data_IF_921038627348
#
_entry.id   IF_921038627348
#
_cell.length_a   1.000
_cell.length_b   1.000
_cell.length_c   1.000
_cell.angle_alpha   90.00
_cell.angle_beta   90.00
_cell.angle_gamma   90.00
#
_symmetry.space_group_name_H-M   'P 1'
#
loop_
_entity.id
_entity.type
_entity.pdbx_description
1 polymer ?
#
# COMPACT_ATOMS: atom_id res chain seq x y z
N UNK A 1 2.06 -11.12 9.12
CA UNK A 1 1.49 -12.31 8.61
C UNK A 1 1.88 -11.75 6.68
N UNK A 2 1.48 -13.19 6.13
CA UNK A 2 1.77 -12.81 4.82
C UNK A 2 0.52 -12.51 4.87
N UNK A 3 0.71 -11.08 3.61
CA UNK A 3 -0.50 -10.32 2.89
C UNK A 3 -0.86 -9.05 3.97
N UNK A 4 -0.39 -9.05 5.23
CA UNK A 4 -0.87 -8.21 6.00
C UNK A 4 -0.15 -7.23 6.70
N UNK A 5 1.10 -7.25 6.29
CA UNK A 5 2.20 -6.59 6.88
C UNK A 5 3.33 -5.22 6.35
N UNK A 6 2.41 -5.30 4.55
CA UNK A 6 3.51 -4.78 3.92
C UNK A 6 3.34 -2.90 4.13
N UNK A 7 2.00 -2.75 4.60
CA UNK A 7 1.55 -0.96 4.67
C UNK A 7 2.19 -1.04 5.93
N UNK A 8 2.45 -1.63 7.18
CA UNK A 8 2.93 -1.44 8.18
C UNK A 8 4.18 -1.44 8.13
N UNK A 9 4.74 -2.13 7.73
CA UNK A 9 6.22 -1.70 7.21
C UNK A 9 6.65 -0.72 6.95
N UNK A 10 5.74 -0.03 5.74
CA UNK A 10 6.02 1.22 4.67
C UNK A 10 5.56 2.43 6.46
N UNK A 11 4.87 2.02 7.23
CA UNK A 11 4.73 2.98 7.82
C UNK A 11 5.31 3.12 9.09
N UNK A 12 6.25 2.21 9.34
CA UNK A 12 7.03 2.22 10.40
C UNK A 12 8.71 2.49 9.71
N UNK A 13 8.49 2.74 8.76
CA UNK A 13 9.99 3.09 8.04
C UNK A 13 10.28 4.23 8.09
N UNK A 14 9.69 5.47 8.58
CA UNK A 14 9.92 6.30 9.07
C UNK A 14 10.29 7.20 10.02
N UNK A 15 10.71 5.69 11.09
CA UNK A 15 11.21 5.94 12.49
C UNK A 15 12.33 5.44 12.09
N UNK A 16 12.85 4.66 11.24
CA UNK A 16 14.02 4.47 11.53
C UNK A 16 14.86 4.68 10.17
N UNK A 17 16.38 4.28 10.61
CA UNK A 17 17.78 4.91 9.70
C UNK A 17 17.82 3.57 8.86
N UNK A 18 18.05 3.90 7.11
CA UNK A 18 18.19 2.95 6.62
C UNK A 18 19.82 2.18 6.73
N UNK A 19 20.10 1.86 7.78
CA UNK A 19 21.70 1.05 8.08
C UNK A 19 21.53 -0.54 7.56
N UNK A 20 20.81 -0.68 7.24
CA UNK A 20 20.68 -2.07 6.34
C UNK A 20 21.03 -2.08 5.32
N UNK A 21 20.48 -1.28 4.10
CA UNK A 21 20.29 -1.16 2.87
C UNK A 21 21.75 -1.75 2.72
N UNK A 22 22.86 -1.73 2.55
CA UNK A 22 23.63 -2.52 2.04
C UNK A 22 24.27 -3.84 1.79
N UNK A 23 23.34 -4.46 3.85
CA UNK A 23 23.71 -5.57 4.09
C UNK A 23 22.27 -6.12 3.18
N UNK A 24 21.44 -5.75 3.29
CA UNK A 24 20.38 -6.14 2.29
C UNK A 24 20.85 -6.69 0.90
N UNK A 25 21.26 -5.55 0.06
CA UNK A 25 21.44 -5.30 -1.67
C UNK A 25 22.58 -6.17 -1.33
N UNK A 26 23.79 -6.55 -0.20
CA UNK A 26 24.34 -8.01 -0.78
C UNK A 26 24.54 -9.19 -0.09
N UNK A 27 23.42 -9.90 0.36
CA UNK A 27 22.93 -10.73 0.68
C UNK A 27 21.71 -11.19 0.45
N UNK A 28 20.40 -10.28 0.50
CA UNK A 28 19.02 -10.69 0.05
C UNK A 28 18.48 -10.67 -1.53
N UNK A 29 19.28 -9.83 -2.09
CA UNK A 29 18.61 -9.27 -3.07
C UNK A 29 19.97 -9.12 -4.40
N UNK A 30 19.62 -9.36 -5.54
CA UNK A 30 20.58 -8.96 -6.43
C UNK A 30 19.70 -8.12 -7.40
N UNK A 31 19.85 -6.82 -7.42
CA UNK A 31 19.59 -5.55 -8.30
C UNK A 31 20.13 -5.11 -9.42
N UNK A 32 19.58 -5.54 -10.83
CA UNK A 32 19.92 -4.74 -12.00
C UNK A 32 19.73 -3.91 -12.29
N UNK A 33 20.46 -2.87 -13.45
CA UNK A 33 20.12 -1.55 -13.89
C UNK A 33 19.06 -1.07 -14.38
N UNK A 34 18.40 -1.79 -14.82
CA UNK A 34 16.95 -1.99 -15.76
C UNK A 34 16.03 -1.79 -14.27
N UNK A 35 16.34 -2.26 -12.91
CA UNK A 35 15.71 -2.26 -11.82
C UNK A 35 14.80 -3.39 -11.87
N UNK A 36 15.10 -4.98 -13.01
CA UNK A 36 14.83 -6.37 -12.40
C UNK A 36 15.85 -6.64 -11.34
N UNK A 37 15.40 -7.22 -10.60
CA UNK A 37 15.92 -8.15 -9.29
C UNK A 37 15.53 -9.86 -9.23
N UNK A 38 16.61 -10.19 -8.10
CA UNK A 38 16.50 -11.88 -7.82
C UNK A 38 16.18 -11.86 -6.02
N UNK A 39 15.64 -12.10 -5.85
CA UNK A 39 15.94 -12.92 -4.47
C UNK A 39 17.03 -13.91 -4.05
N UNK A 40 17.63 -13.92 -3.17
CA UNK A 40 18.61 -14.84 -2.62
C UNK A 40 17.52 -15.71 -1.84
N UNK A 41 17.29 -17.24 -2.46
CA UNK A 41 15.84 -17.89 -1.80
C UNK A 41 16.92 -18.71 -0.54
N UNK A 42 17.96 -18.45 -0.44
CA UNK A 42 18.98 -19.34 0.72
C UNK A 42 18.44 -18.73 2.01
N UNK A 43 17.48 -17.02 2.02
CA UNK A 43 17.46 -16.60 3.16
C UNK A 43 15.85 -17.13 3.43
N UNK A 44 15.16 -16.91 2.52
CA UNK A 44 13.55 -17.14 2.67
C UNK A 44 13.10 -18.45 2.48
N UNK A 45 11.97 -18.95 3.16
CA UNK A 45 11.08 -20.22 3.48
C UNK A 45 10.01 -20.25 2.68
N UNK A 46 9.74 -18.77 1.90
CA UNK A 46 8.17 -19.00 1.55
C UNK A 46 6.93 -19.58 0.67
N UNK A 47 8.57 -20.00 -0.26
CA UNK A 47 8.22 -20.83 -1.48
C UNK A 47 7.32 -22.22 -1.03
N UNK A 48 8.22 -22.48 0.12
CA UNK A 48 8.04 -24.41 0.50
C UNK A 48 7.70 -24.40 2.31
N UNK A 49 7.92 -23.62 3.08
CA UNK A 49 6.95 -23.66 3.82
C UNK A 49 6.81 -22.87 4.49
N UNK A 50 6.16 -22.18 6.07
CA UNK A 50 5.05 -22.19 6.83
C UNK A 50 5.58 -20.82 7.13
N UNK A 51 6.95 -20.19 7.03
CA UNK A 51 7.37 -18.99 7.03
C UNK A 51 8.09 -18.07 6.40
N UNK A 52 8.36 -17.02 6.18
CA UNK A 52 8.78 -16.13 5.20
C UNK A 52 10.04 -15.80 5.12
N UNK A 53 10.91 -16.27 5.98
CA UNK A 53 12.22 -16.00 6.59
C UNK A 53 12.79 -17.42 7.59
N UNK A 54 14.03 -17.73 7.18
CA UNK A 54 14.66 -18.71 8.04
C UNK A 54 15.86 -18.39 9.01
N UNK A 55 16.56 -18.94 9.53
CA UNK A 55 17.93 -18.78 10.56
C UNK A 55 18.87 -18.41 9.80
N UNK A 56 18.91 -18.48 8.48
CA UNK A 56 19.88 -17.84 7.54
C UNK A 56 19.90 -15.88 7.80
N UNK A 57 18.19 -15.95 7.39
CA UNK A 57 17.78 -14.59 7.89
C UNK A 57 18.19 -14.56 9.08
N UNK A 58 17.62 -14.53 9.84
CA UNK A 58 18.09 -14.10 11.69
C UNK A 58 19.36 -13.87 11.50
N UNK A 59 20.64 -14.74 11.55
CA UNK A 59 21.45 -14.72 11.50
C UNK A 59 22.40 -13.34 10.67
N UNK A 60 21.90 -13.13 9.94
CA UNK A 60 22.30 -12.39 9.22
C UNK A 60 22.17 -10.72 9.63
N UNK A 61 20.93 -10.72 10.47
CA UNK A 61 20.67 -9.47 11.07
C UNK A 61 21.01 -9.39 12.70
N UNK A 62 21.29 -10.94 13.21
CA UNK A 62 21.59 -11.15 14.73
C UNK A 62 20.55 -10.88 15.28
N UNK A 63 19.17 -11.02 14.66
CA UNK A 63 17.93 -10.87 15.90
C UNK A 63 17.22 -12.64 15.43
N UNK A 64 16.32 -12.78 15.74
CA UNK A 64 15.41 -13.79 15.89
C UNK A 64 14.07 -12.82 15.87
N UNK A 65 13.15 -13.56 14.69
CA UNK A 65 11.59 -13.25 14.51
C UNK A 65 11.02 -12.20 16.07
N UNK A 66 10.96 -11.13 15.83
CA UNK A 66 9.98 -10.78 17.11
C UNK A 66 8.46 -11.39 17.41
N UNK A 67 8.36 -11.57 18.71
CA UNK A 67 7.01 -12.12 19.31
C UNK A 67 6.10 -11.13 19.28
N UNK A 68 5.36 -11.34 18.19
CA UNK A 68 3.95 -9.83 18.42
C UNK A 68 3.62 -9.40 19.82
N UNK A 69 3.11 -10.75 20.47
CA UNK A 69 2.44 -10.87 21.42
C UNK A 69 3.19 -10.78 22.98
N UNK A 70 4.51 -10.65 22.83
CA UNK A 70 4.79 -10.43 24.07
C UNK A 70 6.19 -9.63 23.97
N UNK A 71 6.81 -9.09 22.32
CA UNK A 71 7.52 -8.50 22.15
C UNK A 71 7.39 -6.68 22.01
N UNK A 72 7.76 -5.83 22.55
CA UNK A 72 7.68 -4.52 21.61
C UNK A 72 8.52 -3.94 20.51
N UNK A 73 7.88 -3.42 19.89
CA UNK A 73 8.89 -3.03 18.92
C UNK A 73 10.03 -2.05 19.29
N UNK A 74 11.20 -2.10 18.14
CA UNK A 74 12.62 -1.42 18.72
C UNK A 74 12.91 -0.68 17.58
N UNK A 75 14.31 0.09 18.01
CA UNK A 75 14.90 0.98 16.84
C UNK A 75 15.25 -0.16 15.57
N UNK A 76 15.47 -1.44 16.27
CA UNK A 76 16.22 -2.38 15.39
C UNK A 76 15.00 -2.65 14.01
N UNK A 77 13.71 -3.21 14.66
CA UNK A 77 12.47 -3.19 13.74
C UNK A 77 12.35 -1.95 12.63
N UNK A 78 12.40 -0.57 13.41
CA UNK A 78 12.33 0.57 12.65
C UNK A 78 13.42 0.72 11.57
N UNK A 79 14.44 0.52 11.75
CA UNK A 79 15.76 0.72 11.07
C UNK A 79 15.77 -0.60 9.90
N UNK A 80 15.33 -1.71 10.21
CA UNK A 80 15.05 -2.80 9.02
C UNK A 80 14.17 -2.51 7.69
N UNK A 81 13.03 -1.34 8.62
CA UNK A 81 11.58 -1.06 8.00
C UNK A 81 11.96 0.06 6.82
N UNK A 82 12.91 0.64 7.79
CA UNK A 82 13.59 2.00 6.52
C UNK A 82 14.29 1.53 5.96
N UNK A 83 15.45 0.42 5.79
CA UNK A 83 16.31 0.13 5.00
C UNK A 83 15.53 -0.79 3.80
N UNK A 84 14.66 -1.46 4.13
CA UNK A 84 13.69 -1.93 2.79
C UNK A 84 13.01 -1.69 2.45
N UNK A 85 12.16 -0.34 2.87
CA UNK A 85 11.68 0.42 2.10
C UNK A 85 12.77 1.39 1.36
N UNK A 86 13.77 1.59 1.63
CA UNK A 86 14.94 2.64 0.69
C UNK A 86 15.33 1.19 -0.53
N UNK A 87 15.13 0.10 -0.45
CA UNK A 87 15.79 -0.89 -1.62
C UNK A 87 14.64 -0.75 -2.24
N UNK A 88 13.28 -0.66 -2.27
CA UNK A 88 12.35 -0.71 -2.61
C UNK A 88 12.27 -0.02 -3.49
N UNK A 89 12.42 1.77 -2.55
CA UNK A 89 12.13 2.82 -3.94
C UNK A 89 13.54 2.25 -5.15
N UNK A 90 14.54 1.89 -4.66
CA UNK A 90 15.85 2.40 -6.01
C UNK A 90 15.03 1.53 -6.98
N UNK A 91 14.45 0.30 -6.22
CA UNK A 91 13.98 -0.72 -7.63
C UNK A 91 13.03 0.35 -8.36
N UNK A 92 11.74 0.68 -7.92
CA UNK A 92 11.16 1.24 -8.41
C UNK A 92 11.36 2.73 -9.23
N UNK A 93 12.66 3.02 -8.51
CA UNK A 93 12.94 4.14 -9.56
C UNK A 93 13.61 3.46 -10.97
N UNK A 94 14.68 2.74 -10.70
CA UNK A 94 15.41 2.05 -11.63
C UNK A 94 14.35 1.57 -13.13
N UNK A 95 13.48 0.77 -12.61
CA UNK A 95 11.75 0.02 -13.07
C UNK A 95 11.31 1.07 -14.20
N UNK A 96 11.31 2.66 -13.40
CA UNK A 96 10.20 3.93 -13.59
C UNK A 96 11.04 4.41 -15.21
N UNK A 97 12.36 4.42 -14.62
CA UNK A 97 13.86 5.47 -15.63
C UNK A 97 14.11 4.06 -17.05
N UNK A 98 14.16 2.80 -16.63
CA UNK A 98 14.24 1.90 -17.67
C UNK A 98 13.05 2.09 -18.70
N UNK A 99 11.55 1.94 -18.38
CA UNK A 99 10.15 2.06 -18.82
C UNK A 99 10.33 3.19 -19.64
N UNK A 100 10.76 4.32 -18.94
CA UNK A 100 10.79 5.41 -19.69
C UNK A 100 11.64 5.65 -20.91
N UNK A 101 12.95 4.96 -21.03
CA UNK A 101 13.81 4.61 -21.72
C UNK A 101 13.23 3.86 -22.77
N UNK A 102 12.53 2.74 -22.57
CA UNK A 102 12.25 1.53 -23.82
C UNK A 102 11.18 2.18 -24.39
N UNK A 103 10.00 2.70 -23.50
CA UNK A 103 9.20 2.99 -24.57
C UNK A 103 8.83 4.07 -25.13
N UNK A 104 9.32 5.38 -24.45
CA UNK A 104 9.28 6.64 -24.47
C UNK A 104 7.92 7.13 -24.11
N UNK A 105 6.68 6.58 -23.52
CA UNK A 105 5.89 7.02 -23.18
C UNK A 105 5.95 8.00 -21.90
N UNK A 106 4.92 8.89 -22.15
CA UNK A 106 4.57 10.11 -20.94
C UNK A 106 3.89 10.08 -19.64
N UNK A 107 3.35 8.73 -20.15
CA UNK A 107 2.07 8.66 -18.55
C UNK A 107 2.65 7.06 -18.03
N UNK A 108 2.62 6.89 -16.57
CA UNK A 108 2.57 5.36 -15.71
C UNK A 108 1.54 5.15 -15.40
N UNK A 109 0.88 3.82 -15.71
CA UNK A 109 -0.12 3.44 -14.90
C UNK A 109 0.87 1.86 -13.88
N UNK A 110 0.15 1.93 -12.82
CA UNK A 110 0.84 1.03 -11.80
C UNK A 110 -0.19 0.57 -11.29
N UNK A 111 -0.22 -0.86 -10.99
CA UNK A 111 -0.73 -2.18 -10.70
C UNK A 111 0.09 -3.09 -10.09
N UNK A 112 -0.38 -3.91 -9.15
CA UNK A 112 0.47 -4.65 -7.92
C UNK A 112 0.23 -4.22 -6.75
N UNK A 113 0.45 -5.11 -5.76
CA UNK A 113 0.46 -4.93 -4.06
C UNK A 113 1.33 -3.76 -4.32
N UNK A 114 2.46 -3.66 -4.41
CA UNK A 114 3.46 -2.70 -4.25
C UNK A 114 3.22 -1.30 -4.98
N UNK A 115 2.30 -1.30 -5.67
CA UNK A 115 1.58 -0.02 -6.37
C UNK A 115 1.22 0.83 -5.40
N UNK A 116 1.02 0.27 -3.78
CA UNK A 116 0.01 1.30 -2.90
C UNK A 116 1.67 1.05 -2.19
N UNK A 117 2.64 1.29 -2.57
CA UNK A 117 3.37 2.38 -1.60
C UNK A 117 3.70 3.77 -2.40
N UNK A 118 3.07 4.61 -1.82
CA UNK A 118 2.62 5.62 -1.84
C UNK A 118 3.90 6.68 -1.82
N UNK A 119 4.79 5.99 -0.76
CA UNK A 119 6.30 6.67 -0.48
C UNK A 119 7.26 6.97 -1.82
N UNK A 120 6.96 5.76 -2.23
CA UNK A 120 8.13 5.72 -3.74
C UNK A 120 7.25 6.16 -4.54
N UNK A 121 5.60 5.74 -5.02
CA UNK A 121 5.30 6.48 -6.12
C UNK A 121 5.28 8.21 -5.92
N UNK A 122 5.76 8.98 -4.80
CA UNK A 122 5.28 9.80 -4.74
C UNK A 122 7.38 10.23 -4.99
N UNK A 123 7.99 9.47 -4.88
CA UNK A 123 9.61 9.56 -5.41
C UNK A 123 9.51 9.61 -7.07
N UNK A 124 8.96 8.80 -7.52
CA UNK A 124 8.62 8.64 -9.49
C UNK A 124 8.33 10.08 -9.64
N UNK A 125 6.98 10.43 -8.94
CA UNK A 125 6.35 11.68 -9.46
C UNK A 125 7.44 12.77 -9.49
N UNK A 126 8.20 12.96 -8.17
CA UNK A 126 8.82 14.45 -7.19
C UNK A 126 10.24 14.09 -8.93
N UNK A 127 10.59 12.81 -9.14
CA UNK A 127 11.76 12.85 -10.05
C UNK A 127 11.18 13.56 -11.41
N UNK A 128 9.91 13.44 -11.89
CA UNK A 128 9.47 13.85 -12.92
C UNK A 128 9.43 13.09 -13.92
N UNK A 129 10.17 11.80 -13.83
CA UNK A 129 10.41 10.79 -15.07
C UNK A 129 9.03 10.43 -15.87
N UNK A 130 8.14 10.77 -15.44
CA UNK A 130 6.58 10.60 -16.27
C UNK A 130 6.11 11.72 -16.07
N UNK A 131 5.12 12.02 -16.72
CA UNK A 131 4.63 13.68 -16.97
C UNK A 131 3.15 13.38 -15.97
N UNK A 132 2.32 11.95 -16.06
CA UNK A 132 1.48 11.52 -15.51
C UNK A 132 1.43 10.29 -14.64
N UNK A 133 1.14 10.19 -13.54
CA UNK A 133 1.16 8.52 -12.82
C UNK A 133 -0.20 8.01 -12.64
N UNK A 134 -0.76 7.19 -13.25
CA UNK A 134 -1.99 6.86 -12.65
C UNK A 134 -1.84 5.36 -11.88
N UNK A 135 -2.78 5.28 -10.42
CA UNK A 135 -1.63 4.08 -9.47
C UNK A 135 -3.79 3.48 -9.33
N UNK A 136 -3.81 2.45 -9.74
CA UNK A 136 -5.13 1.52 -9.72
C UNK A 136 -5.15 1.73 -8.26
N UNK A 137 -6.69 2.53 -7.79
CA UNK A 137 -7.06 2.02 -6.44
C UNK A 137 -7.14 1.10 -5.47
N UNK A 138 -8.06 0.03 -6.21
CA UNK A 138 -7.46 -1.41 -5.83
C UNK A 138 -6.37 -2.27 -6.40
N UNK A 139 -5.16 -2.02 -6.24
CA UNK A 139 -4.09 -2.14 -7.14
C UNK A 139 -3.90 -3.94 -6.42
N UNK A 140 -4.43 -4.13 -5.32
CA UNK A 140 -3.61 -5.12 -4.80
C UNK A 140 -4.72 -6.52 -5.06
N UNK A 141 -4.91 -7.83 -4.55
CA UNK A 141 -5.87 -8.74 -5.15
C UNK A 141 -7.04 -8.65 -5.02
N UNK A 142 -8.27 -7.26 -4.61
CA UNK A 142 -9.41 -6.96 -4.19
C UNK A 142 -9.32 -6.41 -6.26
N UNK A 143 -8.27 -6.15 -6.62
CA UNK A 143 -8.67 -4.85 -8.07
C UNK A 143 -8.59 -6.48 -8.98
N UNK A 144 -8.20 -8.02 -8.59
CA UNK A 144 -8.08 -9.00 -9.47
C UNK A 144 -9.38 -9.65 -10.25
N UNK A 145 -10.72 -9.12 -9.12
CA UNK A 145 -12.13 -9.46 -9.08
C UNK A 145 -12.90 -8.73 -10.63
N UNK A 146 -12.12 -7.42 -10.34
CA UNK A 146 -12.59 -6.24 -11.21
C UNK A 146 -11.90 -6.67 -12.57
N UNK A 147 -10.19 -6.63 -12.74
CA UNK A 147 -9.58 -7.27 -13.96
C UNK A 147 -10.07 -8.63 -14.40
N UNK A 148 -10.42 -9.39 -13.74
CA UNK A 148 -11.25 -10.62 -14.40
C UNK A 148 -11.97 -10.33 -15.25
N UNK A 149 -13.23 -9.72 -14.91
CA UNK A 149 -14.17 -9.13 -15.33
C UNK A 149 -14.21 -8.43 -16.48
N UNK A 150 -12.83 -7.31 -16.37
CA UNK A 150 -12.90 -6.68 -17.41
C UNK A 150 -12.14 -7.36 -18.51
N UNK A 151 -10.79 -8.02 -18.36
CA UNK A 151 -10.58 -9.24 -19.48
C UNK A 151 -11.76 -10.08 -19.94
N UNK A 152 -12.18 -10.61 -19.10
CA UNK A 152 -13.42 -11.35 -20.03
C UNK A 152 -14.32 -10.85 -20.66
N UNK A 153 -14.70 -9.26 -20.64
CA UNK A 153 -15.21 -8.28 -21.38
C UNK A 153 -14.47 -8.04 -22.73
N UNK A 154 -13.54 -7.85 -22.49
CA UNK A 154 -12.57 -7.12 -23.76
C UNK A 154 -12.24 -7.69 -24.07
N UNK A 155 -11.15 -8.93 -23.72
CA UNK A 155 -10.92 -10.09 -24.44
C UNK A 155 -11.16 -11.18 -25.06
N UNK A 156 -12.12 -11.72 -24.01
CA UNK A 156 -12.98 -13.26 -24.36
C UNK A 156 -13.81 -12.51 -25.24
N UNK A 157 -14.76 -11.42 -25.10
CA UNK A 157 -15.85 -11.03 -26.10
C UNK A 157 -15.70 -9.86 -26.71
N UNK A 158 -14.69 -9.33 -26.65
CA UNK A 158 -13.93 -8.89 -27.76
C UNK A 158 -14.92 -7.26 -28.18
N UNK A 159 -15.55 -7.04 -26.78
CA UNK A 159 -16.57 -5.83 -26.37
C UNK A 159 -15.12 -4.23 -27.05
N UNK A 160 -15.85 -3.56 -28.09
CA UNK A 160 -15.04 -2.31 -28.03
C UNK A 160 -14.97 -1.33 -26.82
N UNK A 161 -14.00 -1.82 -25.97
CA UNK A 161 -13.44 -0.11 -25.03
C UNK A 161 -14.23 1.44 -25.39
N UNK A 162 -15.21 1.77 -24.90
CA UNK A 162 -15.32 3.19 -24.99
C UNK A 162 -14.95 3.80 -24.09
N UNK A 163 -14.27 4.90 -24.34
CA UNK A 163 -12.79 5.68 -23.70
C UNK A 163 -13.98 6.90 -22.94
N UNK A 164 -14.16 6.81 -21.92
CA UNK A 164 -14.53 8.11 -20.97
C UNK A 164 -13.38 9.23 -20.87
N UNK A 165 -14.03 10.41 -20.71
CA UNK A 165 -13.30 11.38 -19.85
C UNK A 165 -13.45 11.58 -18.58
N UNK A 166 -14.33 11.02 -18.16
CA UNK A 166 -14.82 11.03 -16.83
C UNK A 166 -13.92 9.40 -15.79
N UNK A 167 -13.61 9.61 -14.77
CA UNK A 167 -13.68 8.54 -13.77
C UNK A 167 -14.39 7.27 -13.51
N UNK A 168 -14.02 6.28 -14.41
CA UNK A 168 -15.18 5.27 -14.38
C UNK A 168 -14.73 4.07 -12.63
N UNK A 169 -14.19 4.56 -12.46
CA UNK A 169 -13.91 4.17 -11.12
C UNK A 169 -14.27 5.24 -9.78
N UNK A 170 -15.09 6.07 -10.21
CA UNK A 170 -15.57 6.97 -8.98
C UNK A 170 -14.52 7.42 -7.99
N UNK A 171 -13.35 7.94 -7.81
CA UNK A 171 -12.27 7.74 -6.93
C UNK A 171 -12.42 6.93 -5.93
N UNK A 172 -12.73 5.38 -6.30
CA UNK A 172 -12.93 4.40 -5.78
C UNK A 172 -14.31 3.91 -5.07
N UNK A 173 -14.75 5.11 -4.87
CA UNK A 173 -16.37 5.63 -4.03
C UNK A 173 -17.42 4.17 -4.70
N UNK A 174 -17.28 3.13 -4.17
CA UNK A 174 -17.86 1.80 -5.37
C UNK A 174 -18.80 0.92 -4.10
N UNK A 175 -18.43 1.14 -2.69
CA UNK A 175 -19.22 0.21 -2.05
C UNK A 175 -20.04 0.45 -1.68
N UNK A 176 -20.86 0.58 -0.11
CA UNK A 176 -22.60 0.53 0.22
C UNK A 176 -22.39 2.26 0.21
N UNK A 177 -23.72 2.82 0.22
CA UNK A 177 -23.81 4.19 0.75
C UNK A 177 -24.78 4.03 1.90
N UNK A 178 -25.22 4.36 2.84
CA UNK A 178 -26.09 4.67 3.61
C UNK A 178 -26.85 6.30 4.05
N UNK A 179 -27.79 6.05 4.23
CA UNK A 179 -28.46 7.34 4.69
C UNK A 179 -28.52 8.22 5.41
N UNK A 180 -28.34 9.19 6.16
CA UNK A 180 -28.72 9.47 7.73
C UNK A 180 -29.55 8.90 8.36
N UNK A 181 -30.63 8.69 7.92
CA UNK A 181 -31.90 8.51 8.27
C UNK A 181 -31.53 6.28 9.01
N UNK A 182 -31.05 6.03 7.94
CA UNK A 182 -30.54 4.56 7.62
C UNK A 182 -29.16 4.47 9.07
N UNK A 183 -28.53 5.00 9.13
CA UNK A 183 -27.58 5.25 9.87
C UNK A 183 -28.20 5.54 11.38
N UNK A 184 -28.77 6.43 11.61
CA UNK A 184 -29.90 6.66 13.12
C UNK A 184 -30.15 5.35 13.69
N UNK A 185 -31.31 4.86 12.37
CA UNK A 185 -32.03 3.51 12.96
C UNK A 185 -31.26 2.78 13.29
N UNK A 186 -29.93 2.09 12.76
CA UNK A 186 -29.32 1.09 12.80
C UNK A 186 -28.27 0.96 14.05
N UNK A 187 -27.84 2.71 14.28
CA UNK A 187 -27.64 3.05 16.21
C UNK A 187 -28.71 2.61 16.85
N UNK A 188 -29.34 3.12 16.84
CA UNK A 188 -30.93 3.15 17.83
C UNK A 188 -30.77 1.42 17.89
N UNK A 189 -31.20 0.53 16.72
CA UNK A 189 -31.58 -1.13 17.09
C UNK A 189 -30.40 -1.62 17.97
N UNK A 190 -29.07 -0.64 17.59
CA UNK A 190 -27.89 -1.30 18.58
C UNK A 190 -27.85 -0.97 19.45
N UNK A 191 -28.46 -0.25 20.47
CA UNK A 191 -28.22 0.85 21.38
C UNK A 191 -27.35 1.23 21.92
N UNK A 192 -26.39 1.92 20.58
CA UNK A 192 -26.01 2.54 20.49
C UNK A 192 -25.77 4.53 21.28
N UNK A 193 -24.77 4.69 22.25
CA UNK A 193 -25.37 6.02 22.37
C UNK A 193 -24.30 6.86 21.58
N UNK A 194 -24.77 8.12 20.82
CA UNK A 194 -24.11 9.11 19.79
C UNK A 194 -25.55 10.31 19.92
N UNK A 195 -24.16 11.22 19.32
CA UNK A 195 -24.81 13.10 18.80
C UNK A 195 -25.26 12.89 17.91
N UNK A 196 -26.22 13.71 17.24
CA UNK A 196 -26.52 13.97 15.66
C UNK A 196 -25.96 15.86 15.99
N UNK A 197 -24.95 15.65 14.82
CA UNK A 197 -24.50 17.28 15.14
C UNK A 197 -24.90 17.75 13.77
N UNK A 198 -24.84 19.19 13.44
CA UNK A 198 -24.65 19.75 12.62
C UNK A 198 -22.92 19.91 12.39
N UNK A 199 -22.82 20.36 10.54
CA UNK A 199 -21.55 19.90 10.12
C UNK A 199 -20.55 20.98 10.73
N UNK A 200 -21.11 22.25 11.13
CA UNK A 200 -19.62 23.03 11.96
C UNK A 200 -19.71 22.43 13.36
N UNK A 201 -20.37 22.15 13.96
CA UNK A 201 -20.35 21.51 15.28
C UNK A 201 -19.67 20.23 14.86
N UNK A 202 -19.47 19.42 13.82
CA UNK A 202 -18.88 18.01 14.08
C UNK A 202 -17.69 18.38 13.81
N UNK A 203 -17.03 19.38 12.95
CA UNK A 203 -15.66 19.92 12.64
C UNK A 203 -15.57 20.35 13.69
N UNK A 204 -15.74 21.26 14.56
CA UNK A 204 -15.20 21.99 15.81
C UNK A 204 -14.71 21.14 16.83
N UNK A 205 -15.58 20.35 17.10
CA UNK A 205 -15.40 19.06 17.99
C UNK A 205 -14.20 18.09 17.50
N UNK A 206 -14.70 17.98 16.11
CA UNK A 206 -12.96 16.70 16.03
C UNK A 206 -11.61 17.63 15.74
N UNK A 207 -11.76 18.96 15.43
CA UNK A 207 -10.52 19.76 15.43
C UNK A 207 -10.01 19.77 17.12
N UNK A 208 -10.79 19.93 18.05
CA UNK A 208 -11.07 19.85 19.18
C UNK A 208 -10.36 18.56 19.92
N UNK A 209 -10.98 17.22 19.24
CA UNK A 209 -10.32 16.35 19.87
C UNK A 209 -9.04 16.25 19.61
N UNK A 210 -8.61 16.49 18.28
CA UNK A 210 -7.35 16.25 17.34
C UNK A 210 -6.84 16.64 18.57
N UNK A 211 -6.59 18.08 18.41
CA UNK A 211 -5.47 19.22 19.25
C UNK A 211 -4.82 18.37 20.63
N UNK A 212 -6.33 18.05 21.37
CA UNK A 212 -5.90 17.51 22.89
C UNK A 212 -5.71 16.59 22.52
N UNK A 213 -4.71 15.55 21.13
CA UNK A 213 -4.47 14.69 21.29
C UNK A 213 -4.78 13.02 21.32
N UNK A 214 -6.14 13.36 21.39
CA UNK A 214 -7.34 12.41 20.94
C UNK A 214 -6.98 11.36 19.48
N UNK A 215 -7.74 10.19 19.33
CA UNK A 215 -7.81 9.43 18.02
C UNK A 215 -8.89 9.47 17.08
N UNK A 216 -9.61 9.88 16.28
CA UNK A 216 -10.78 10.12 15.76
C UNK A 216 -10.60 9.02 14.51
N UNK A 217 -12.03 8.28 14.78
CA UNK A 217 -11.98 7.58 13.49
C UNK A 217 -13.17 8.23 12.74
N UNK A 218 -13.20 8.62 11.26
CA UNK A 218 -13.78 9.63 10.14
C UNK A 218 -14.31 8.52 9.09
N UNK A 219 -15.31 8.61 9.02
CA UNK A 219 -16.70 7.67 8.12
C UNK A 219 -17.21 9.13 7.27
N UNK A 220 -16.92 8.92 6.00
CA UNK A 220 -18.08 9.93 5.25
C UNK A 220 -18.24 9.15 4.09
N UNK A 221 -19.81 9.51 3.54
CA UNK A 221 -20.33 9.31 1.94
C UNK A 221 -20.45 8.08 1.97
N UNK A 222 -19.91 7.59 0.40
CA UNK A 222 -19.80 5.75 0.46
C UNK A 222 -18.84 5.18 0.58
N UNK A 223 -18.67 4.16 0.74
CA UNK A 223 -17.26 3.09 1.36
C UNK A 223 -16.86 3.00 -0.31
N UNK A 224 -15.19 3.06 0.01
CA UNK A 224 -14.25 2.89 -1.13
C UNK A 224 -14.50 1.10 -1.41
N UNK A 225 -13.85 1.29 -2.94
CA UNK A 225 -13.57 -0.56 -3.40
C UNK A 225 -12.03 -0.60 -3.00
N UNK A 226 -11.40 -2.16 -2.23
CA UNK A 226 -9.76 -1.97 -2.23
C UNK A 226 -9.20 -2.24 -1.25
#
# INVERSE_FOLDING_TARGET
KVNSGEYKLMGLAPYGKPIFENKIKNNLIDIKEDGSFRLNQDYFNYATGLTMTNNKFNNLFGQKPRNSKNEKITQFHMDIAASIQKVTEEIMLKFARSLKKEYKLNNLCLAGGVALNCVANGKILKEKIFEKIWVQPASGDAGGSLGAALAYLYDEKNYKRKISTNDDMQGSYLGPKYSQDEIIKQLEDLGADFDILEDDELLNRTVEDLNNGKAVGWFQGRMEFG
#
